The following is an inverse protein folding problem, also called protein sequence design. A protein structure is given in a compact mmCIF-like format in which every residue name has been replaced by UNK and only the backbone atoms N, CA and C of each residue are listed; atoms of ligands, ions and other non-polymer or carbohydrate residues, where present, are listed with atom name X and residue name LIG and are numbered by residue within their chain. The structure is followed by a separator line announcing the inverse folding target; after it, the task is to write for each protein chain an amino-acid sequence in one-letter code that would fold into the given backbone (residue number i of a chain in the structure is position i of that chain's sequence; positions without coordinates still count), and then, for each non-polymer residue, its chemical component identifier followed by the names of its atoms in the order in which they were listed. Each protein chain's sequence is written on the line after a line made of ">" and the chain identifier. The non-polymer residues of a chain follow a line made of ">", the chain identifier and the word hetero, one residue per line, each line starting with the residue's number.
data_IF_958606266941
#
_entry.id   IF_958606266941
#
_cell.length_a   1.000
_cell.length_b   1.000
_cell.length_c   1.000
_cell.angle_alpha   90.00
_cell.angle_beta   90.00
_cell.angle_gamma   90.00
#
_symmetry.space_group_name_H-M   'P 1'
#
loop_
_entity.id
_entity.type
_entity.pdbx_description
1 polymer ?
#
# COMPACT_ATOMS: atom_id res chain seq x y z
N UNK A 1 3.79 52.40 65.69
CA UNK A 1 5.20 51.95 66.74
C UNK A 1 5.88 50.95 65.52
N UNK A 2 7.29 51.42 64.96
CA UNK A 2 8.33 50.84 64.51
C UNK A 2 8.08 49.43 65.04
N UNK A 3 8.73 47.97 64.36
CA UNK A 3 10.40 47.84 63.56
C UNK A 3 9.85 46.67 63.25
N UNK A 4 10.53 46.55 62.26
CA UNK A 4 11.49 45.27 61.21
C UNK A 4 11.79 45.28 60.03
N UNK A 5 13.48 45.27 60.35
CA UNK A 5 14.60 45.03 60.26
C UNK A 5 14.73 44.56 58.49
N UNK A 6 15.75 45.71 57.86
CA UNK A 6 16.84 45.67 56.94
C UNK A 6 17.65 44.78 57.45
N UNK A 7 18.87 43.96 56.64
CA UNK A 7 19.45 44.78 55.84
C UNK A 7 20.73 43.24 55.00
N UNK A 8 21.57 42.90 54.91
CA UNK A 8 21.73 42.12 52.89
C UNK A 8 23.20 41.89 52.83
N UNK A 9 23.19 41.24 51.74
CA UNK A 9 24.55 41.35 50.70
C UNK A 9 25.91 40.54 50.23
N UNK A 10 26.27 39.87 48.80
CA UNK A 10 27.42 39.74 48.24
C UNK A 10 28.36 38.46 48.95
N UNK A 11 28.89 37.62 48.33
CA UNK A 11 29.35 37.89 46.78
C UNK A 11 30.02 36.76 45.92
N UNK A 12 30.53 36.30 45.17
CA UNK A 12 31.90 36.16 44.45
C UNK A 12 32.02 34.20 43.81
N UNK A 13 32.13 33.90 42.95
CA UNK A 13 33.01 34.09 41.53
C UNK A 13 33.44 33.14 40.42
N UNK A 14 33.31 33.49 39.60
CA UNK A 14 33.89 32.27 38.04
C UNK A 14 34.88 31.50 37.31
N UNK A 15 34.83 30.84 37.31
CA UNK A 15 35.62 29.97 36.54
C UNK A 15 37.48 29.56 36.62
N UNK A 16 38.06 29.22 36.04
CA UNK A 16 38.05 28.79 34.66
C UNK A 16 38.07 26.85 34.04
N UNK A 17 38.03 27.24 33.29
CA UNK A 17 38.19 25.59 31.53
C UNK A 17 39.71 26.03 31.73
N UNK A 18 40.37 24.90 31.82
CA UNK A 18 42.39 24.17 30.73
C UNK A 18 41.80 23.54 29.88
N UNK A 19 42.64 24.03 28.22
CA UNK A 19 42.71 23.42 27.18
C UNK A 19 44.40 22.17 27.36
N UNK A 20 44.43 21.09 27.38
CA UNK A 20 44.87 20.13 26.01
C UNK A 20 46.33 19.46 25.78
N UNK A 21 45.98 19.36 24.28
CA UNK A 21 47.21 18.27 23.70
C UNK A 21 47.57 17.42 24.02
N UNK A 22 47.60 16.49 23.01
CA UNK A 22 48.78 15.35 22.60
C UNK A 22 49.11 14.13 23.40
N UNK A 23 49.26 12.88 22.86
CA UNK A 23 49.94 12.49 21.50
C UNK A 23 50.33 11.09 21.49
N UNK A 24 50.20 10.68 20.50
CA UNK A 24 50.13 8.78 19.82
C UNK A 24 51.02 8.23 20.71
N UNK A 25 50.59 6.48 20.81
CA UNK A 25 51.05 5.05 19.94
C UNK A 25 50.45 3.91 19.85
N UNK A 26 50.49 3.57 18.98
CA UNK A 26 50.20 1.98 19.25
C UNK A 26 51.21 1.42 19.81
N UNK A 27 51.54 -0.04 20.09
CA UNK A 27 51.78 -0.87 19.91
C UNK A 27 50.99 -2.24 19.59
N UNK A 28 50.85 -2.84 17.90
CA UNK A 28 51.87 -3.60 17.54
C UNK A 28 52.13 -5.49 17.77
N UNK A 29 51.89 -5.96 16.68
CA UNK A 29 51.73 -7.61 16.87
C UNK A 29 52.95 -8.04 17.08
N UNK A 30 52.58 -9.43 17.48
CA UNK A 30 53.50 -10.59 17.25
C UNK A 30 52.74 -11.52 17.14
N UNK A 31 52.76 -12.39 16.00
CA UNK A 31 53.38 -13.52 15.22
C UNK A 31 53.81 -14.77 16.36
N UNK A 32 53.53 -15.90 16.48
CA UNK A 32 53.06 -16.68 15.34
C UNK A 32 52.22 -18.36 16.23
N UNK A 33 51.73 -19.51 15.34
CA UNK A 33 52.76 -20.27 15.20
C UNK A 33 51.37 -21.50 14.15
N UNK A 34 51.85 -22.03 13.45
CA UNK A 34 51.31 -23.58 13.03
C UNK A 34 50.29 -24.47 13.76
N UNK A 35 48.99 -24.94 13.65
CA UNK A 35 49.47 -26.27 13.15
C UNK A 35 48.23 -26.48 12.37
N UNK A 36 48.50 -27.45 11.50
CA UNK A 36 47.44 -28.05 10.46
C UNK A 36 48.13 -29.51 10.36
N UNK A 37 46.92 -30.80 10.72
CA UNK A 37 47.40 -31.92 10.01
C UNK A 37 46.56 -31.69 8.72
N UNK A 38 47.59 -32.12 7.47
CA UNK A 38 46.84 -33.41 6.75
C UNK A 38 47.13 -34.71 6.80
N UNK A 39 46.00 -35.07 6.04
CA UNK A 39 46.39 -36.42 5.18
C UNK A 39 46.32 -37.78 5.82
N UNK A 40 45.46 -38.60 5.03
CA UNK A 40 45.71 -39.51 4.57
C UNK A 40 44.26 -40.27 3.95
N UNK A 41 43.83 -40.42 2.57
CA UNK A 41 44.63 -41.17 1.45
C UNK A 41 44.12 -42.52 1.53
N UNK A 42 43.23 -42.73 0.61
CA UNK A 42 43.14 -44.41 -0.74
C UNK A 42 41.90 -44.07 -1.70
N UNK A 43 42.36 -43.23 -2.70
CA UNK A 43 42.66 -44.31 -3.60
C UNK A 43 42.33 -45.90 -3.83
N UNK A 44 41.91 -46.26 -4.74
CA UNK A 44 41.36 -45.85 -6.06
C UNK A 44 41.01 -47.05 -6.65
N UNK A 45 40.03 -47.72 -7.94
CA UNK A 45 40.23 -47.55 -9.32
C UNK A 45 39.15 -47.72 -10.20
N UNK A 46 38.75 -47.06 -10.91
CA UNK A 46 39.55 -46.81 -12.69
C UNK A 46 38.89 -48.40 -13.25
N UNK A 47 38.53 -48.10 -14.29
CA UNK A 47 38.81 -48.81 -15.93
C UNK A 47 37.15 -47.48 -16.81
N UNK A 48 37.85 -46.77 -17.68
CA UNK A 48 38.45 -46.60 -18.83
C UNK A 48 37.32 -46.82 -19.78
N UNK A 49 37.66 -46.41 -20.62
CA UNK A 49 36.34 -46.91 -22.01
C UNK A 49 35.65 -45.83 -23.53
N UNK A 50 36.04 -44.55 -23.01
CA UNK A 50 36.06 -43.85 -24.39
C UNK A 50 34.90 -43.55 -25.56
N UNK A 51 34.97 -42.81 -26.84
CA UNK A 51 33.66 -41.87 -27.11
C UNK A 51 33.56 -41.78 -28.17
N UNK A 52 32.25 -41.09 -28.95
CA UNK A 52 32.64 -40.10 -30.12
C UNK A 52 31.03 -39.72 -30.33
N UNK A 53 30.54 -38.56 -30.89
CA UNK A 53 30.95 -37.76 -32.53
C UNK A 53 29.68 -36.27 -32.15
N UNK A 54 30.87 -35.61 -32.28
CA UNK A 54 30.57 -34.40 -32.72
C UNK A 54 30.32 -33.92 -34.08
N UNK A 55 29.45 -32.96 -35.05
CA UNK A 55 30.03 -32.38 -36.43
C UNK A 55 28.89 -31.65 -36.45
N UNK A 56 29.16 -30.14 -36.34
CA UNK A 56 29.32 -29.33 -37.56
C UNK A 56 28.09 -28.67 -38.18
N UNK A 57 27.97 -27.62 -38.40
CA UNK A 57 28.69 -26.51 -38.52
C UNK A 57 28.36 -25.92 -40.00
N UNK A 58 27.92 -24.75 -40.10
CA UNK A 58 28.21 -23.78 -41.87
C UNK A 58 27.59 -23.55 -42.18
N UNK A 59 26.37 -22.40 -42.80
CA UNK A 59 26.76 -21.01 -42.97
C UNK A 59 26.19 -20.92 -44.85
N UNK A 60 25.19 -20.40 -45.50
CA UNK A 60 26.12 -19.13 -46.71
C UNK A 60 25.50 -19.45 -47.73
N UNK A 61 24.66 -18.51 -48.07
CA UNK A 61 24.41 -17.52 -49.28
C UNK A 61 24.34 -18.43 -50.50
N UNK A 62 22.92 -17.77 -51.45
CA UNK A 62 23.04 -17.25 -52.60
C UNK A 62 21.65 -17.12 -53.03
N UNK A 63 20.94 -16.22 -53.71
CA UNK A 63 20.67 -15.23 -55.38
C UNK A 63 19.88 -16.07 -55.93
N UNK A 64 18.96 -15.55 -56.35
CA UNK A 64 18.49 -15.29 -57.63
C UNK A 64 18.15 -15.64 -58.71
N UNK A 65 16.80 -15.33 -59.54
CA UNK A 65 16.81 -15.79 -61.24
C UNK A 65 16.01 -16.99 -61.22
N UNK A 66 14.97 -16.88 -61.93
CA UNK A 66 14.25 -16.02 -62.86
C UNK A 66 12.75 -16.55 -63.26
N UNK A 67 11.59 -16.22 -63.70
CA UNK A 67 10.51 -16.06 -64.53
C UNK A 67 9.25 -17.48 -64.38
N UNK A 68 8.08 -16.75 -64.84
CA UNK A 68 6.78 -17.42 -64.01
C UNK A 68 6.42 -18.32 -64.94
N UNK A 69 5.44 -19.01 -64.44
CA UNK A 69 4.37 -19.51 -65.68
C UNK A 69 2.70 -19.38 -65.14
N UNK A 70 1.57 -19.00 -65.57
CA UNK A 70 0.42 -18.59 -65.72
C UNK A 70 -0.31 -19.38 -64.42
N UNK A 71 -1.50 -18.31 -64.61
CA UNK A 71 -2.64 -18.39 -63.79
C UNK A 71 -3.27 -19.73 -64.57
N UNK A 72 -4.08 -20.45 -63.67
CA UNK A 72 -4.81 -21.86 -63.98
C UNK A 72 -5.77 -21.89 -62.90
N UNK A 73 -6.98 -22.17 -63.44
CA UNK A 73 -8.35 -22.03 -62.25
C UNK A 73 -8.81 -22.65 -61.54
N UNK A 74 -9.46 -22.91 -60.44
CA UNK A 74 -10.67 -23.22 -60.10
C UNK A 74 -10.35 -24.54 -59.57
N UNK A 75 -10.04 -24.62 -57.94
CA UNK A 75 -11.29 -25.90 -57.42
C UNK A 75 -11.75 -25.55 -56.00
N UNK A 76 -13.24 -25.74 -56.03
CA UNK A 76 -13.81 -25.06 -54.80
C UNK A 76 -13.58 -24.89 -53.36
N UNK A 77 -13.39 -23.91 -52.89
CA UNK A 77 -13.84 -23.52 -51.32
C UNK A 77 -14.88 -24.22 -50.95
N UNK A 78 -15.34 -25.36 -50.07
CA UNK A 78 -16.72 -25.40 -49.23
C UNK A 78 -17.04 -24.10 -49.17
N UNK A 79 -18.42 -23.42 -48.60
CA UNK A 79 -19.01 -22.36 -48.02
C UNK A 79 -18.89 -22.60 -46.53
N UNK A 80 -18.36 -21.84 -45.81
CA UNK A 80 -18.24 -21.83 -44.21
C UNK A 80 -20.23 -21.61 -43.96
N UNK A 81 -20.10 -22.39 -43.17
CA UNK A 81 -21.39 -22.72 -42.60
C UNK A 81 -21.68 -21.09 -41.85
N UNK A 82 -22.73 -20.67 -41.75
CA UNK A 82 -22.99 -19.26 -41.00
C UNK A 82 -23.38 -19.36 -39.48
N UNK A 83 -22.17 -19.03 -38.56
CA UNK A 83 -22.44 -19.25 -37.28
C UNK A 83 -23.51 -18.50 -36.35
N UNK A 84 -24.38 -19.57 -36.31
CA UNK A 84 -25.88 -18.68 -35.55
C UNK A 84 -25.42 -17.75 -34.77
N UNK A 85 -26.12 -16.61 -34.76
CA UNK A 85 -25.70 -15.33 -33.96
C UNK A 85 -25.42 -15.64 -32.45
N UNK A 86 -24.09 -15.70 -31.79
CA UNK A 86 -24.06 -15.67 -30.82
C UNK A 86 -24.77 -15.16 -29.93
N UNK A 87 -25.67 -16.14 -28.90
CA UNK A 87 -26.35 -15.00 -27.96
C UNK A 87 -26.03 -14.26 -27.12
N UNK A 88 -26.78 -13.36 -26.64
CA UNK A 88 -25.74 -12.20 -25.88
C UNK A 88 -25.88 -12.69 -24.24
N UNK A 89 -24.46 -12.05 -23.99
CA UNK A 89 -23.93 -12.81 -22.73
C UNK A 89 -24.59 -11.95 -21.84
N UNK A 90 -25.80 -13.14 -21.12
CA UNK A 90 -26.40 -12.44 -20.38
C UNK A 90 -25.35 -12.67 -18.61
N UNK A 91 -24.97 -10.81 -18.12
CA UNK A 91 -24.04 -10.95 -17.00
C UNK A 91 -24.76 -12.05 -16.04
N UNK A 92 -24.05 -13.21 -15.32
CA UNK A 92 -24.49 -14.17 -14.60
C UNK A 92 -25.45 -13.03 -13.59
N UNK A 93 -26.41 -13.66 -13.01
CA UNK A 93 -27.18 -13.04 -12.05
C UNK A 93 -26.59 -12.98 -10.64
N UNK A 94 -26.69 -11.75 -10.14
CA UNK A 94 -26.00 -11.53 -8.79
C UNK A 94 -26.74 -12.88 -7.63
N UNK A 95 -25.53 -13.02 -6.93
CA UNK A 95 -26.37 -13.53 -6.18
C UNK A 95 -26.71 -13.22 -5.16
N UNK A 96 -26.63 -11.70 -4.33
CA UNK A 96 -27.05 -11.01 -3.38
C UNK A 96 -27.23 -9.70 -3.98
N UNK A 97 -28.37 -9.12 -3.05
CA UNK A 97 -29.17 -7.63 -3.42
C UNK A 97 -27.57 -6.57 -3.72
N UNK A 98 -28.01 -5.62 -4.66
CA UNK A 98 -27.16 -4.46 -5.12
C UNK A 98 -27.11 -3.78 -3.94
N UNK A 99 -25.60 -3.50 -3.29
CA UNK A 99 -25.38 -2.87 -1.91
C UNK A 99 -25.92 -1.43 -1.89
N UNK A 100 -26.50 -1.56 -1.00
CA UNK A 100 -26.91 -0.09 -0.67
C UNK A 100 -26.09 1.38 -1.24
N UNK A 101 -25.17 1.49 -1.20
CA UNK A 101 -24.38 2.82 -1.37
C UNK A 101 -23.89 2.51 -3.47
N UNK A 102 -24.24 1.54 -3.60
CA UNK A 102 -23.85 0.80 -5.11
C UNK A 102 -25.30 1.43 -5.87
N UNK A 103 -26.10 1.36 -5.06
CA UNK A 103 -27.33 1.87 -5.78
C UNK A 103 -27.79 3.19 -5.45
N UNK A 104 -27.40 4.37 -4.42
CA UNK A 104 -27.00 5.64 -4.11
C UNK A 104 -26.42 6.13 -5.33
N UNK A 105 -25.09 5.65 -5.06
CA UNK A 105 -24.10 6.15 -5.97
C UNK A 105 -24.51 5.99 -7.68
N UNK A 106 -25.68 4.69 -8.39
CA UNK A 106 -25.25 4.90 -9.33
C UNK A 106 -27.24 6.30 -10.11
N UNK A 107 -28.41 6.15 -8.66
CA UNK A 107 -29.39 7.06 -8.86
C UNK A 107 -29.22 8.02 -8.52
N UNK A 108 -28.57 8.76 -7.44
CA UNK A 108 -28.41 10.42 -6.74
C UNK A 108 -26.76 10.80 -7.38
N UNK A 109 -25.92 9.95 -6.81
CA UNK A 109 -24.57 10.60 -6.80
C UNK A 109 -24.07 10.88 -8.52
N UNK A 110 -24.22 10.11 -9.32
CA UNK A 110 -23.27 9.62 -10.75
C UNK A 110 -23.99 11.29 -11.49
N UNK A 111 -25.60 11.35 -11.54
CA UNK A 111 -26.25 12.33 -12.10
C UNK A 111 -25.59 13.35 -11.58
N UNK A 112 -25.50 13.82 -10.31
CA UNK A 112 -25.23 15.16 -9.23
C UNK A 112 -23.89 15.15 -9.54
N UNK A 113 -22.71 14.53 -10.19
CA UNK A 113 -21.55 14.46 -10.34
C UNK A 113 -21.33 15.33 -11.77
N UNK A 114 -22.26 14.65 -13.14
CA UNK A 114 -22.40 14.71 -14.70
C UNK A 114 -22.84 16.38 -14.47
N UNK A 115 -24.22 16.91 -13.67
CA UNK A 115 -24.46 18.11 -13.67
C UNK A 115 -23.20 19.05 -13.05
N UNK A 116 -23.02 18.78 -11.77
CA UNK A 116 -21.56 19.52 -11.21
C UNK A 116 -20.37 20.03 -11.96
N UNK A 117 -19.91 19.24 -12.84
CA UNK A 117 -18.97 19.06 -13.53
C UNK A 117 -19.29 18.97 -15.07
N UNK A 118 -20.40 19.12 -15.40
CA UNK A 118 -20.72 19.63 -17.07
C UNK A 118 -20.16 18.14 -17.88
N UNK A 119 -20.26 16.82 -17.61
CA UNK A 119 -19.21 16.30 -17.81
C UNK A 119 -20.64 15.62 -19.63
N UNK A 120 -19.94 15.23 -20.70
CA UNK A 120 -21.08 15.24 -21.35
C UNK A 120 -21.15 13.58 -21.69
N UNK A 121 -20.16 12.89 -21.69
CA UNK A 121 -20.32 11.45 -21.74
C UNK A 121 -20.49 10.69 -19.87
N UNK A 122 -21.24 9.76 -20.14
CA UNK A 122 -21.48 9.03 -18.72
C UNK A 122 -20.13 8.55 -18.48
N UNK A 123 -19.76 7.47 -18.83
CA UNK A 123 -18.30 7.46 -18.80
C UNK A 123 -17.16 7.73 -18.17
N UNK A 124 -17.49 8.81 -18.32
CA UNK A 124 -16.28 10.00 -17.78
C UNK A 124 -16.43 10.20 -16.46
N UNK A 125 -17.49 9.71 -15.83
CA UNK A 125 -17.91 9.56 -13.92
C UNK A 125 -16.38 8.85 -13.26
N UNK A 126 -16.19 9.70 -12.57
CA UNK A 126 -15.54 8.65 -11.40
C UNK A 126 -16.04 7.63 -10.75
N UNK A 127 -15.04 6.81 -10.76
CA UNK A 127 -15.60 5.50 -10.82
C UNK A 127 -14.11 4.92 -9.33
N UNK A 128 -15.49 4.98 -8.02
CA UNK A 128 -14.61 3.51 -6.77
C UNK A 128 -14.12 2.18 -7.61
N UNK A 129 -12.76 1.75 -7.93
CA UNK A 129 -12.07 0.96 -8.39
C UNK A 129 -11.36 0.07 -7.57
N UNK A 130 -11.41 0.35 -6.50
CA UNK A 130 -10.76 -0.84 -5.58
C UNK A 130 -10.56 0.18 -4.03
N UNK A 131 -10.89 -0.68 -2.92
CA UNK A 131 -10.89 -0.35 -1.62
C UNK A 131 -9.18 -1.05 -1.50
N UNK A 132 -7.86 -0.30 -0.87
CA UNK A 132 -7.21 -1.04 -0.39
C UNK A 132 -6.70 -0.61 1.21
N UNK A 133 -6.77 -1.86 1.89
CA UNK A 133 -6.65 -1.55 3.33
C UNK A 133 -5.47 -2.21 3.65
N UNK A 134 -4.51 -1.42 4.17
CA UNK A 134 -3.28 -2.30 4.55
C UNK A 134 -2.81 -2.01 6.42
N UNK A 135 -2.23 -2.37 6.89
CA UNK A 135 -1.58 -2.55 8.33
C UNK A 135 -0.01 -2.67 8.29
N UNK A 136 1.06 -1.93 8.49
CA UNK A 136 2.13 -2.10 8.60
C UNK A 136 2.34 -2.55 9.96
N UNK A 137 3.29 -3.54 9.86
CA UNK A 137 3.79 -5.31 10.92
C UNK A 137 5.58 -4.33 11.13
N UNK A 138 6.09 -3.21 10.74
CA UNK A 138 7.49 -3.14 10.56
C UNK A 138 7.65 -3.08 12.24
N UNK A 139 7.08 -2.50 13.26
CA UNK A 139 7.68 -1.97 14.42
C UNK A 139 7.50 -3.49 15.30
N UNK A 140 6.89 -4.70 14.87
CA UNK A 140 6.43 -5.26 15.43
C UNK A 140 7.61 -6.68 14.93
N UNK A 141 8.13 -6.34 14.56
CA UNK A 141 9.37 -7.65 14.01
C UNK A 141 10.15 -7.26 14.99
N UNK A 142 10.63 -8.68 15.74
CA UNK A 142 11.95 -8.94 16.11
C UNK A 142 12.99 -9.75 15.70
N UNK A 143 14.10 -9.71 15.29
CA UNK A 143 14.79 -10.45 14.76
C UNK A 143 14.56 -10.88 13.32
N UNK A 144 14.05 -10.24 12.35
CA UNK A 144 12.99 -9.90 10.71
C UNK A 144 12.01 -11.06 11.07
N UNK A 145 11.53 -11.45 12.11
CA UNK A 145 10.49 -12.55 12.40
C UNK A 145 9.07 -11.78 12.91
N UNK A 146 7.73 -12.00 12.31
CA UNK A 146 6.75 -11.76 13.04
C UNK A 146 6.28 -12.88 13.81
N UNK A 147 5.98 -12.57 14.99
CA UNK A 147 5.43 -13.10 16.62
C UNK A 147 3.93 -13.51 15.42
N UNK A 148 4.12 -14.94 15.77
CA UNK A 148 2.70 -15.60 15.29
C UNK A 148 1.59 -14.75 15.85
N UNK A 149 1.58 -14.69 16.97
CA UNK A 149 0.33 -14.45 17.19
C UNK A 149 -0.69 -13.04 17.04
N UNK A 150 0.72 -12.37 17.05
CA UNK A 150 0.25 -10.77 16.07
C UNK A 150 -0.08 -11.06 14.95
N UNK A 151 0.61 -11.58 13.86
CA UNK A 151 0.08 -12.39 12.77
C UNK A 151 -1.80 -12.74 12.79
N UNK A 152 -1.97 -13.72 13.63
CA UNK A 152 -2.94 -14.47 13.46
C UNK A 152 -3.89 -13.55 13.94
N UNK A 153 -3.85 -12.60 15.17
CA UNK A 153 -4.59 -11.62 15.29
C UNK A 153 -5.20 -10.69 14.21
N UNK A 154 -4.21 -9.75 13.31
CA UNK A 154 -4.24 -9.20 12.41
C UNK A 154 -4.93 -9.71 11.26
N UNK A 155 -4.81 -11.14 11.01
CA UNK A 155 -5.20 -11.88 9.87
C UNK A 155 -7.13 -11.77 10.37
N UNK A 156 -7.10 -12.66 11.89
CA UNK A 156 -8.53 -12.39 12.53
C UNK A 156 -9.51 -11.45 12.33
N UNK A 157 -8.66 -9.85 12.61
CA UNK A 157 -9.55 -8.56 12.11
C UNK A 157 -9.56 -7.98 11.34
N UNK A 158 -8.76 -8.43 9.89
CA UNK A 158 -9.36 -8.47 8.60
C UNK A 158 -10.39 -9.42 8.23
N UNK A 159 -10.54 -10.88 8.77
CA UNK A 159 -11.61 -11.39 8.42
C UNK A 159 -13.17 -11.61 8.71
N UNK A 160 -12.83 -10.65 10.11
CA UNK A 160 -14.10 -10.15 10.85
C UNK A 160 -14.47 -8.66 9.81
N UNK A 161 -13.20 -8.22 9.62
CA UNK A 161 -13.82 -6.64 9.36
C UNK A 161 -14.58 -6.47 7.50
N UNK A 162 -12.89 -7.49 6.55
CA UNK A 162 -13.15 -7.38 5.36
C UNK A 162 -13.43 -8.57 4.85
N UNK A 163 -13.98 -9.53 5.69
CA UNK A 163 -14.57 -11.06 4.71
C UNK A 163 -13.37 -11.18 3.96
N UNK A 164 -12.37 -10.76 4.17
CA UNK A 164 -11.49 -11.29 3.17
C UNK A 164 -10.31 -11.56 4.32
N UNK A 165 -9.32 -13.05 3.70
CA UNK A 165 -8.04 -13.39 4.42
C UNK A 165 -6.61 -11.83 3.67
N UNK A 166 -6.48 -11.57 4.63
CA UNK A 166 -4.89 -10.70 4.01
C UNK A 166 -4.00 -11.70 3.40
N UNK A 167 -3.36 -10.67 2.43
CA UNK A 167 -1.83 -11.14 2.19
C UNK A 167 -0.77 -10.63 3.08
N UNK A 168 0.17 -11.27 3.29
CA UNK A 168 1.26 -10.79 3.95
C UNK A 168 2.24 -10.59 2.54
N UNK A 169 2.15 -9.32 2.82
CA UNK A 169 3.44 -8.30 1.60
C UNK A 169 4.98 -8.89 2.29
N UNK A 170 5.86 -9.03 1.61
CA UNK A 170 7.11 -9.10 2.07
C UNK A 170 8.24 -8.02 1.67
N UNK A 171 8.95 -7.62 1.94
CA UNK A 171 10.16 -6.46 1.63
C UNK A 171 10.85 -6.97 0.81
N UNK A 172 10.63 -5.87 -0.46
CA UNK A 172 11.37 -6.04 -1.75
C UNK A 172 13.25 -5.70 -1.48
N UNK A 173 13.33 -4.67 -0.70
CA UNK A 173 14.75 -3.88 -0.81
C UNK A 173 15.31 -4.15 0.60
N UNK A 174 16.30 -4.69 1.05
CA UNK A 174 16.96 -4.10 2.42
C UNK A 174 17.15 -2.85 2.80
N UNK A 175 16.80 -2.77 4.10
CA UNK A 175 17.35 -0.96 3.67
C UNK A 175 17.77 -0.70 5.55
N UNK A 176 18.86 -0.46 5.70
CA UNK A 176 19.58 -0.95 7.19
C UNK A 176 19.16 -0.13 8.29
N UNK A 177 18.39 1.34 7.93
CA UNK A 177 17.96 2.01 8.78
C UNK A 177 16.74 1.90 9.13
N UNK A 178 15.66 1.06 8.58
CA UNK A 178 14.25 0.32 9.51
C UNK A 178 15.24 -1.06 10.09
N UNK A 179 16.46 -1.31 9.93
CA UNK A 179 16.77 -2.81 10.24
C UNK A 179 15.83 -3.95 9.82
N UNK A 180 15.81 -4.12 8.29
CA UNK A 180 14.56 -4.65 7.56
C UNK A 180 15.81 -5.27 6.73
N UNK A 181 15.27 -6.62 6.34
CA UNK A 181 16.16 -7.71 5.30
C UNK A 181 15.00 -8.06 4.18
N UNK A 182 15.42 -7.91 2.80
CA UNK A 182 14.78 -8.69 1.42
C UNK A 182 13.91 -9.70 2.03
N UNK A 183 12.63 -10.04 1.92
CA UNK A 183 11.91 -11.13 1.89
C UNK A 183 11.32 -11.22 3.46
N UNK A 184 11.84 -9.95 4.33
CA UNK A 184 11.01 -9.87 5.89
C UNK A 184 9.66 -9.70 5.80
N UNK A 185 8.52 -9.89 6.68
CA UNK A 185 6.88 -9.38 6.79
C UNK A 185 7.27 -8.10 6.97
N UNK A 186 6.18 -7.57 6.39
CA UNK A 186 6.65 -5.41 5.93
C UNK A 186 4.61 -5.27 6.28
N UNK A 187 4.44 -6.19 5.97
CA UNK A 187 2.95 -5.48 5.81
C UNK A 187 1.95 -6.64 5.33
N UNK A 188 0.77 -6.56 5.97
CA UNK A 188 -0.66 -6.92 5.54
C UNK A 188 -1.62 -6.29 4.89
N UNK A 189 -2.16 -6.55 3.84
CA UNK A 189 -2.91 -6.16 2.47
C UNK A 189 -4.09 -6.87 2.00
N UNK A 190 -5.07 -5.89 1.93
CA UNK A 190 -6.37 -6.64 1.64
C UNK A 190 -6.57 -5.83 0.23
N UNK A 191 -7.56 -6.27 -0.96
CA UNK A 191 -7.97 -5.35 -1.96
C UNK A 191 -9.67 -5.63 -2.26
N UNK A 192 -10.08 -5.26 -1.92
CA UNK A 192 -11.78 -5.03 -2.40
C UNK A 192 -11.57 -4.32 -3.32
N UNK A 193 -13.06 -5.20 -4.02
CA UNK A 193 -13.55 -4.95 -5.01
C UNK A 193 -15.39 -5.21 -5.17
N UNK A 194 -15.93 -4.45 -5.96
CA UNK A 194 -17.58 -5.15 -6.44
C UNK A 194 -18.05 -4.86 -4.95
N UNK A 195 -18.88 -5.87 -4.85
CA UNK A 195 -19.99 -5.80 -4.07
C UNK A 195 -19.52 -5.72 -2.31
N UNK A 196 -18.39 -6.13 -1.99
CA UNK A 196 -17.15 -6.57 -0.92
C UNK A 196 -16.44 -5.32 -0.39
N UNK A 197 -16.30 -4.26 -1.70
CA UNK A 197 -15.98 -3.22 -1.21
C UNK A 197 -16.86 -1.78 -1.28
N UNK A 198 -18.26 -2.25 -1.79
CA UNK A 198 -19.18 -1.15 -1.08
C UNK A 198 -19.58 -1.64 0.28
N UNK A 199 -19.80 -2.71 0.06
CA UNK A 199 -20.10 -3.09 1.96
C UNK A 199 -19.13 -2.59 3.06
N UNK A 200 -17.94 -2.74 2.75
CA UNK A 200 -16.99 -2.13 3.71
C UNK A 200 -16.99 -0.99 3.48
N UNK A 201 -17.29 0.05 2.66
CA UNK A 201 -17.54 1.34 2.11
C UNK A 201 -18.53 1.77 3.65
N UNK A 202 -19.38 1.24 3.18
CA UNK A 202 -20.94 1.80 3.95
C UNK A 202 -20.49 1.04 5.60
N UNK A 203 -19.90 0.55 5.95
CA UNK A 203 -19.68 0.28 7.28
C UNK A 203 -18.64 0.96 7.81
N UNK A 204 -17.86 1.35 7.02
CA UNK A 204 -16.59 2.43 7.26
C UNK A 204 -17.03 4.02 7.59
N UNK A 205 -18.11 4.19 6.89
CA UNK A 205 -18.78 5.96 6.75
C UNK A 205 -19.67 5.27 7.98
N UNK A 206 -20.83 4.52 8.21
CA UNK A 206 -21.55 4.42 9.16
C UNK A 206 -21.37 3.83 10.40
N UNK A 207 -20.78 3.20 10.54
CA UNK A 207 -20.19 2.32 11.53
C UNK A 207 -19.09 2.67 12.13
N UNK A 208 -18.19 2.63 11.85
CA UNK A 208 -16.79 2.69 12.42
C UNK A 208 -16.54 4.05 12.44
N UNK A 209 -16.40 5.13 11.38
CA UNK A 209 -15.89 6.48 11.25
C UNK A 209 -16.51 7.10 12.30
N UNK A 210 -18.22 7.21 12.78
CA UNK A 210 -18.88 7.53 14.47
C UNK A 210 -18.01 7.14 15.49
N UNK A 211 -17.39 6.27 15.54
CA UNK A 211 -16.88 5.09 16.71
C UNK A 211 -15.82 6.00 16.85
N UNK A 212 -14.70 6.49 16.21
CA UNK A 212 -13.56 7.21 16.61
C UNK A 212 -13.54 8.04 17.73
N UNK A 213 -12.32 7.72 18.63
CA UNK A 213 -12.67 8.78 19.62
C UNK A 213 -12.11 10.24 19.40
N UNK A 214 -12.71 11.48 19.89
CA UNK A 214 -12.67 12.60 19.45
C UNK A 214 -12.62 12.83 18.16
N UNK A 215 -13.89 12.44 17.42
CA UNK A 215 -13.70 12.58 15.67
C UNK A 215 -14.05 14.02 15.81
N UNK A 216 -13.35 14.43 14.34
CA UNK A 216 -13.68 15.89 14.35
C UNK A 216 -13.59 16.21 12.61
N UNK A 217 -14.28 14.94 11.96
CA UNK A 217 -13.99 14.96 10.53
C UNK A 217 -12.59 14.67 10.08
N UNK A 218 -12.97 13.76 8.61
CA UNK A 218 -12.00 13.50 8.09
C UNK A 218 -11.36 14.44 7.41
N UNK A 219 -9.81 14.16 7.01
CA UNK A 219 -9.09 15.16 6.35
C UNK A 219 -9.55 15.41 5.05
N UNK A 220 -9.70 16.57 4.33
CA UNK A 220 -10.29 16.90 2.96
C UNK A 220 -9.55 17.41 2.18
N UNK A 221 -7.99 17.22 2.25
CA UNK A 221 -6.53 17.33 1.94
C UNK A 221 -5.89 15.88 1.41
N UNK A 222 -6.44 14.91 2.03
CA UNK A 222 -5.61 13.49 1.85
C UNK A 222 -5.63 13.20 0.54
N UNK A 223 -5.89 13.42 -0.98
CA UNK A 223 -6.45 13.28 -2.14
C UNK A 223 -5.09 13.79 -2.62
N UNK A 224 -4.78 12.39 -3.77
CA UNK A 224 -3.83 12.27 -4.70
C UNK A 224 -3.93 13.08 -6.00
N UNK A 225 -2.81 13.50 -6.44
CA UNK A 225 -2.96 14.13 -7.96
C UNK A 225 -4.25 13.07 -8.48
N UNK A 226 -4.49 11.92 -8.85
CA UNK A 226 -5.84 10.87 -9.41
C UNK A 226 -6.40 11.02 -8.64
N UNK A 227 -6.89 11.79 -7.83
CA UNK A 227 -8.10 12.09 -6.93
C UNK A 227 -8.18 10.65 -6.02
N UNK A 228 -7.23 9.37 -5.62
CA UNK A 228 -7.02 8.14 -4.96
C UNK A 228 -7.24 9.00 -3.10
N UNK A 229 -7.99 8.59 -2.31
CA UNK A 229 -7.96 9.42 -0.72
C UNK A 229 -7.71 8.50 0.19
N UNK A 230 -6.86 8.76 0.81
CA UNK A 230 -5.48 7.93 2.15
C UNK A 230 -6.58 8.62 3.34
N UNK A 231 -6.54 7.58 3.84
CA UNK A 231 -7.51 7.62 5.63
C UNK A 231 -6.81 6.68 6.08
N UNK A 232 -5.91 7.03 7.48
CA UNK A 232 -5.64 6.03 8.67
C UNK A 232 -6.16 6.12 9.80
N UNK A 233 -6.96 5.12 9.92
CA UNK A 233 -7.31 4.68 11.53
C UNK A 233 -6.21 4.06 12.39
N UNK A 234 -6.20 5.10 13.64
CA UNK A 234 -5.20 4.48 14.77
C UNK A 234 -5.17 3.27 15.18
N UNK A 235 -6.77 2.72 15.76
CA UNK A 235 -6.86 1.76 16.16
C UNK A 235 -8.23 0.72 15.39
N UNK A 236 -8.14 -0.56 16.35
CA UNK A 236 -9.06 -1.17 15.18
C UNK A 236 -10.38 -1.26 16.53
N UNK A 237 -10.28 -0.72 17.39
CA UNK A 237 -11.78 -0.90 18.17
C UNK A 237 -12.50 -0.29 17.53
N UNK A 238 -12.55 0.88 16.77
CA UNK A 238 -13.73 1.57 15.66
C UNK A 238 -14.59 0.42 15.46
N UNK A 239 -14.06 -0.47 14.99
CA UNK A 239 -14.90 -1.69 14.42
C UNK A 239 -16.32 -2.43 14.90
N UNK A 240 -17.31 -2.57 15.34
CA UNK A 240 -18.57 -3.15 16.04
C UNK A 240 -18.66 -4.57 16.36
N UNK A 241 -17.42 -5.32 15.17
CA UNK A 241 -17.11 -6.82 15.41
C UNK A 241 -16.09 -6.97 15.90
N UNK A 242 -15.25 -5.97 15.93
CA UNK A 242 -14.19 -6.46 17.18
C UNK A 242 -14.60 -6.05 18.87
N UNK A 243 -14.25 -7.45 18.66
CA UNK A 243 -14.38 -7.36 20.74
C UNK A 243 -13.23 -7.21 21.59
N UNK A 244 -13.03 -6.24 21.86
CA UNK A 244 -11.88 -5.51 22.77
C UNK A 244 -11.66 -6.39 24.01
N UNK A 245 -12.61 -7.63 24.50
CA UNK A 245 -11.80 -8.53 24.92
C UNK A 245 -10.86 -9.45 24.64
N UNK A 246 -11.14 -9.60 23.87
CA UNK A 246 -10.13 -10.53 23.06
C UNK A 246 -8.87 -10.24 22.00
N UNK A 247 -8.84 -9.04 22.34
CA UNK A 247 -7.73 -8.24 21.26
C UNK A 247 -6.72 -8.02 22.73
N UNK A 248 -5.79 -8.99 22.21
CA UNK A 248 -3.91 -9.13 23.23
C UNK A 248 -3.15 -7.66 22.39
N UNK A 249 -3.31 -7.80 21.03
CA UNK A 249 -2.37 -6.59 20.75
C UNK A 249 -3.48 -5.43 19.66
N UNK A 250 -3.32 -4.13 19.74
CA UNK A 250 -3.65 -3.33 19.38
C UNK A 250 -2.83 -2.85 17.55
N UNK A 251 -3.32 -2.40 16.97
CA UNK A 251 -2.98 -2.00 15.40
C UNK A 251 -4.13 -1.10 14.42
N UNK A 252 -3.50 -0.45 14.03
CA UNK A 252 -4.25 0.75 12.77
C UNK A 252 -4.14 0.11 11.71
N UNK A 253 -4.82 0.67 10.82
CA UNK A 253 -4.86 0.20 9.65
C UNK A 253 -4.53 1.51 8.50
N UNK A 254 -4.71 1.60 7.37
CA UNK A 254 -4.02 2.43 6.46
C UNK A 254 -5.41 2.09 4.88
N UNK A 255 -6.69 2.67 4.76
CA UNK A 255 -7.46 2.81 3.74
C UNK A 255 -7.34 3.33 2.85
N UNK A 256 -6.92 3.08 1.92
CA UNK A 256 -7.10 3.55 0.38
C UNK A 256 -8.31 3.63 -1.00
N UNK A 257 -8.76 4.67 -0.60
CA UNK A 257 -10.16 4.69 -1.85
C UNK A 257 -8.99 5.09 -3.15
N UNK A 258 -9.32 4.12 -4.08
CA UNK A 258 -8.90 4.07 -5.20
C UNK A 258 -9.76 4.60 -6.44
N UNK A 259 -9.71 5.93 -7.04
CA UNK A 259 -10.73 6.37 -8.18
C UNK A 259 -9.99 6.07 -9.46
N UNK A 260 -11.16 5.76 -10.60
CA UNK A 260 -10.53 5.89 -11.84
C UNK A 260 -11.20 6.93 -12.79
N UNK A 261 -10.91 7.88 -13.51
CA UNK A 261 -10.73 8.55 -14.05
C UNK A 261 -11.57 9.80 -13.72
N UNK A 262 -10.85 10.11 -12.42
CA UNK A 262 -10.95 11.45 -11.50
C UNK A 262 -10.03 12.58 -11.56
N UNK A 263 -10.28 13.71 -10.77
CA UNK A 263 -9.69 14.75 -9.90
C UNK A 263 -10.38 14.55 -8.59
N UNK A 264 -9.31 15.59 -7.48
CA UNK A 264 -9.43 15.53 -6.04
C UNK A 264 -10.90 16.17 -5.75
N UNK A 265 -11.24 17.11 -6.84
CA UNK A 265 -12.49 17.73 -6.32
C UNK A 265 -13.54 16.95 -7.06
N UNK A 266 -13.56 16.24 -7.88
CA UNK A 266 -14.38 15.14 -8.28
C UNK A 266 -14.75 13.77 -7.79
N UNK A 267 -13.32 13.54 -6.78
CA UNK A 267 -14.22 12.55 -5.84
C UNK A 267 -14.02 12.62 -4.67
N UNK A 268 -13.39 13.86 -4.18
CA UNK A 268 -14.25 14.53 -2.92
C UNK A 268 -15.69 14.90 -3.10
N UNK A 269 -16.35 15.34 -3.88
CA UNK A 269 -17.76 15.89 -4.11
C UNK A 269 -18.39 14.05 -4.61
N UNK A 270 -17.89 13.06 -4.72
CA UNK A 270 -18.38 11.76 -4.70
C UNK A 270 -18.81 11.52 -3.46
N UNK A 271 -17.64 11.21 -2.41
CA UNK A 271 -17.23 10.86 -0.85
C UNK A 271 -18.31 11.81 -0.35
N UNK A 272 -18.24 12.84 -0.60
CA UNK A 272 -19.51 13.93 0.21
C UNK A 272 -20.91 13.31 -0.04
N UNK A 273 -21.17 12.88 -1.40
CA UNK A 273 -22.13 12.76 -1.80
C UNK A 273 -22.76 11.36 -1.13
N UNK A 274 -21.95 10.63 -1.10
CA UNK A 274 -21.82 9.24 0.03
C UNK A 274 -21.90 9.58 1.06
N UNK A 275 -21.97 10.25 1.72
CA UNK A 275 -22.00 10.60 3.29
C UNK A 275 -20.50 10.67 3.99
N UNK A 276 -19.37 10.47 3.30
CA UNK A 276 -18.45 11.12 4.05
C UNK A 276 -18.09 12.01 4.71
N UNK A 277 -17.94 12.36 6.27
CA UNK A 277 -17.89 13.34 7.06
C UNK A 277 -16.86 14.11 7.11
N UNK A 278 -16.56 14.73 6.10
CA UNK A 278 -15.46 16.14 6.10
C UNK A 278 -15.46 16.85 7.40
N UNK A 279 -14.24 16.89 7.27
CA UNK A 279 -13.76 18.26 8.72
C UNK A 279 -14.30 19.85 7.80
N UNK A 280 -15.39 20.36 8.77
CA UNK A 280 -15.99 21.80 7.92
C UNK A 280 -14.73 22.17 8.46
N UNK A 281 -14.56 23.12 7.50
CA UNK A 281 -13.32 24.37 7.93
C UNK A 281 -14.70 25.50 8.65
N UNK A 282 -14.19 25.35 9.91
CA UNK A 282 -14.23 26.69 10.80
C UNK A 282 -14.80 28.08 9.87
N UNK A 283 -15.55 28.48 10.52
CA UNK A 283 -15.79 30.08 9.77
C UNK A 283 -14.57 30.74 10.37
N UNK A 284 -13.62 31.16 9.57
CA UNK A 284 -12.48 31.72 9.91
C UNK A 284 -12.93 33.07 10.41
N UNK A 285 -13.21 33.25 12.09
CA UNK A 285 -13.13 35.13 12.01
C UNK A 285 -12.50 35.76 11.42
N UNK A 286 -13.42 36.65 10.70
CA UNK A 286 -12.71 37.74 10.27
C UNK A 286 -11.92 38.79 11.01
N UNK A 287 -10.32 38.42 10.39
CA UNK A 287 -9.76 39.74 9.85
C UNK A 287 -9.93 41.12 11.01
N UNK A 288 -10.00 41.10 12.38
CA UNK A 288 -10.06 41.91 13.04
C UNK A 288 -8.61 42.34 13.35
N UNK A 289 -7.89 42.78 12.47
CA UNK A 289 -6.73 43.78 12.33
C UNK A 289 -7.40 45.09 11.48
N UNK A 290 -7.79 45.33 12.86
CA UNK A 290 -8.08 47.43 12.52
C UNK A 290 -7.10 48.18 11.73
N UNK A 291 -7.43 48.83 10.42
CA UNK A 291 -6.66 49.17 10.32
C UNK A 291 -5.81 50.34 11.22
N UNK A 292 -4.60 50.48 11.74
CA UNK A 292 -4.20 51.45 12.79
C UNK A 292 -4.21 52.94 12.48
N UNK A 293 -4.94 53.56 13.16
CA UNK A 293 -5.30 55.29 13.07
C UNK A 293 -4.32 55.70 12.06
N UNK A 294 -4.19 57.29 12.00
CA UNK A 294 -3.63 58.12 11.02
C UNK A 294 -2.42 58.61 11.93
#
# INVERSE_FOLDING_TARGET
>A
MSEEQKEPKEARDAKPRDEGAAEAKSPEAKSADANAPEGKSREGKSHEGKPRKEGAGKEGAREGKDAGKKRGDGEGKAPREPQAPRAPHVPGKRAHPVPRLEQKFREEVMPAVMSEFKLENRHQVPKLAKIMVNTGVGKVLENQKLKPEYRDAVIDTYMKITGQKPVMVKARKSVANFKVREGAPSAFMVTLRRDRMWHFLDRLINLAIPRIKDFRGVNDKSFDKSGSWAFGLSEQAVWPEINMANVVHTHGMNINLVFDRSTPAMSRFVLDRLGMPFVRPEPSQQRRAEPAKA
#
